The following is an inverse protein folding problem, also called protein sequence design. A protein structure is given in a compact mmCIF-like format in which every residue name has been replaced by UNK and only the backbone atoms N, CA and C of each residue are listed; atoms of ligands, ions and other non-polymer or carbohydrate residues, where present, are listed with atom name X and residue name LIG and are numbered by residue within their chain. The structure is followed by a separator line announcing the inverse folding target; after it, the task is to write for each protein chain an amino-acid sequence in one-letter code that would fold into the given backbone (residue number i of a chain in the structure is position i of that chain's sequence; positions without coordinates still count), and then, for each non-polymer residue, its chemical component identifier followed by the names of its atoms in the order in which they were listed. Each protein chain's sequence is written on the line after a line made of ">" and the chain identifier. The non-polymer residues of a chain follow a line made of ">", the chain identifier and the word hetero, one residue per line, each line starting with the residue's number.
data_IF_613982986529
#
_entry.id   IF_613982986529
#
_cell.length_a   1.000
_cell.length_b   1.000
_cell.length_c   1.000
_cell.angle_alpha   90.00
_cell.angle_beta   90.00
_cell.angle_gamma   90.00
#
_symmetry.space_group_name_H-M   'P 1'
#
loop_
_entity.id
_entity.type
_entity.pdbx_description
1 polymer ?
#
# COMPACT_ATOMS: atom_id res chain seq x y z
N UNK A 1 -11.22 -14.04 30.91
CA UNK A 1 -11.13 -13.23 30.79
C UNK A 1 -12.46 -12.50 30.61
N UNK A 2 -13.33 -11.58 30.70
CA UNK A 2 -14.64 -10.84 31.05
C UNK A 2 -14.79 -11.21 29.46
N UNK A 3 -16.34 -11.42 28.94
CA UNK A 3 -17.27 -11.20 27.69
C UNK A 3 -18.22 -9.98 27.97
N UNK A 4 -17.64 -8.96 27.72
CA UNK A 4 -18.69 -7.57 27.33
C UNK A 4 -19.80 -7.11 26.26
N UNK A 5 -20.79 -8.07 26.72
CA UNK A 5 -22.15 -8.04 25.48
C UNK A 5 -21.99 -6.16 25.24
N UNK A 6 -21.53 -6.26 23.68
CA UNK A 6 -21.90 -5.11 22.54
C UNK A 6 -22.96 -4.18 22.35
N UNK A 7 -23.94 -3.79 22.86
CA UNK A 7 -25.04 -2.80 22.99
C UNK A 7 -25.35 -1.78 24.07
N UNK A 8 -24.09 -0.94 23.75
CA UNK A 8 -24.73 0.28 24.81
C UNK A 8 -23.51 1.26 23.82
N UNK A 9 -23.73 2.34 23.70
CA UNK A 9 -22.54 3.42 23.14
C UNK A 9 -21.99 3.98 24.47
N UNK A 10 -20.69 3.38 24.48
CA UNK A 10 -19.60 3.44 24.92
C UNK A 10 -18.87 4.42 24.21
N UNK A 11 -19.05 6.03 24.67
CA UNK A 11 -17.92 6.67 23.92
C UNK A 11 -16.21 6.16 23.36
N UNK A 12 -16.55 6.25 22.56
CA UNK A 12 -15.06 5.09 21.86
C UNK A 12 -14.18 6.44 21.39
N UNK A 13 -13.14 6.77 21.34
CA UNK A 13 -12.04 8.14 21.20
C UNK A 13 -12.02 7.58 19.69
N UNK A 14 -11.27 8.16 19.14
CA UNK A 14 -10.63 8.36 17.52
C UNK A 14 -9.31 7.72 17.44
N UNK A 15 -8.35 6.85 17.53
CA UNK A 15 -6.99 6.69 17.58
C UNK A 15 -6.61 7.37 16.47
N UNK A 16 -5.57 8.11 17.24
CA UNK A 16 -4.66 9.20 16.43
C UNK A 16 -3.34 8.82 16.41
N UNK A 17 -2.62 8.13 17.21
CA UNK A 17 -1.69 7.48 16.97
C UNK A 17 -1.36 5.81 16.21
N UNK A 18 -0.85 6.16 15.14
CA UNK A 18 -0.88 5.22 13.93
C UNK A 18 0.17 4.86 12.95
N UNK A 19 0.52 3.43 13.50
CA UNK A 19 1.11 2.61 12.49
C UNK A 19 0.99 2.14 11.28
N UNK A 20 0.96 2.31 10.14
CA UNK A 20 0.87 1.44 9.09
C UNK A 20 1.94 1.26 8.09
N UNK A 21 2.21 -0.25 8.75
CA UNK A 21 3.70 -1.04 7.74
C UNK A 21 2.82 -0.86 6.44
N UNK A 22 3.65 -0.25 5.51
CA UNK A 22 2.83 -0.06 4.31
C UNK A 22 4.32 -1.35 3.41
N UNK A 23 2.81 -2.43 2.45
CA UNK A 23 3.71 -3.08 2.03
C UNK A 23 3.11 -3.00 0.53
N UNK A 24 4.03 -3.53 -0.40
CA UNK A 24 4.06 -3.19 -1.70
C UNK A 24 3.34 -3.54 -2.43
N UNK A 25 2.44 -3.07 -3.95
CA UNK A 25 1.53 -3.54 -4.16
C UNK A 25 0.59 -4.35 -4.01
N UNK A 26 -0.22 -3.72 -2.83
CA UNK A 26 -1.30 -4.12 -1.80
C UNK A 26 -2.42 -3.47 -1.88
N UNK A 27 -2.35 -2.17 -2.65
CA UNK A 27 -3.84 -1.05 -2.73
C UNK A 27 -3.15 -0.20 -1.88
N UNK A 28 -1.71 -0.17 -1.20
CA UNK A 28 -1.26 0.98 0.12
C UNK A 28 -1.53 2.29 -0.43
N UNK A 29 -0.92 2.20 -1.26
CA UNK A 29 -1.01 4.08 -1.65
C UNK A 29 -2.90 4.59 -1.62
N UNK A 30 -3.96 3.74 -2.07
CA UNK A 30 -5.17 4.12 -1.45
C UNK A 30 -5.22 4.39 0.12
N UNK A 31 -4.88 3.41 1.04
CA UNK A 31 -4.63 3.48 1.84
C UNK A 31 -3.88 4.86 2.95
N UNK A 32 -3.21 4.96 2.17
CA UNK A 32 -1.94 5.98 2.55
C UNK A 32 -2.49 6.90 2.67
N UNK A 33 -3.35 7.28 1.33
CA UNK A 33 -4.62 8.71 0.95
C UNK A 33 -5.01 9.05 1.90
N UNK A 34 -6.19 7.59 2.61
CA UNK A 34 -7.00 7.98 3.41
C UNK A 34 -6.46 8.74 4.64
N UNK A 35 -5.30 7.87 5.27
CA UNK A 35 -4.28 8.31 6.20
C UNK A 35 -3.98 9.62 6.50
N UNK A 36 -3.48 9.94 5.23
CA UNK A 36 -2.75 11.45 5.01
C UNK A 36 -4.00 12.50 5.33
N UNK A 37 -5.18 12.58 4.59
CA UNK A 37 -6.50 13.11 4.99
C UNK A 37 -7.06 13.28 6.43
N UNK A 38 -6.64 11.57 6.95
CA UNK A 38 -7.55 11.64 8.61
C UNK A 38 -6.07 12.66 9.25
N UNK A 39 -5.12 12.70 9.18
CA UNK A 39 -4.34 13.12 9.70
C UNK A 39 -3.78 14.70 9.64
N UNK A 40 -4.34 14.92 8.19
CA UNK A 40 -4.53 16.44 8.41
C UNK A 40 -5.63 17.13 8.89
N UNK A 41 -6.96 16.58 9.03
CA UNK A 41 -8.07 16.74 9.31
C UNK A 41 -8.13 16.83 11.00
N UNK A 42 -6.92 16.04 11.04
CA UNK A 42 -6.39 16.29 12.80
C UNK A 42 -5.68 16.76 13.43
N UNK A 43 -4.51 17.40 12.40
CA UNK A 43 -3.43 17.53 12.63
C UNK A 43 -2.84 17.10 13.19
N UNK A 44 -2.49 16.08 12.77
CA UNK A 44 -1.88 14.83 13.30
C UNK A 44 -0.09 15.35 13.00
N UNK A 45 0.78 14.94 13.76
CA UNK A 45 2.37 15.03 13.93
C UNK A 45 2.76 13.94 12.34
N UNK A 46 2.90 14.01 11.24
CA UNK A 46 3.20 12.82 10.54
C UNK A 46 5.06 12.46 10.75
N UNK A 47 5.32 11.22 10.83
CA UNK A 47 6.67 10.91 10.56
C UNK A 47 7.12 11.03 9.11
N UNK A 48 7.99 11.91 8.50
CA UNK A 48 7.90 11.58 7.07
C UNK A 48 9.68 11.10 6.49
N UNK A 49 9.67 10.84 5.39
CA UNK A 49 11.13 10.74 5.08
C UNK A 49 11.75 11.91 4.41
N UNK A 50 12.87 12.25 4.77
CA UNK A 50 14.21 13.19 4.13
C UNK A 50 14.46 12.86 2.96
N UNK A 51 14.04 13.97 1.84
CA UNK A 51 14.58 13.60 0.46
C UNK A 51 14.04 12.48 -0.36
N UNK A 52 13.00 11.57 0.17
CA UNK A 52 12.72 10.79 -0.43
C UNK A 52 11.51 10.67 -0.25
N UNK A 53 10.57 9.84 -1.21
CA UNK A 53 9.23 9.16 -1.02
C UNK A 53 8.95 7.83 0.37
N UNK A 54 10.14 7.34 -0.05
CA UNK A 54 10.63 5.91 1.68
C UNK A 54 11.48 6.04 2.40
N UNK A 55 11.51 5.30 3.38
CA UNK A 55 12.26 5.44 4.20
C UNK A 55 13.77 5.04 3.76
N UNK A 56 14.44 5.01 3.31
CA UNK A 56 15.95 4.72 2.81
C UNK A 56 15.59 2.95 2.19
N UNK A 57 14.79 2.54 1.51
CA UNK A 57 14.97 1.23 0.79
C UNK A 57 15.64 0.80 0.40
N UNK A 58 16.03 -0.42 -0.26
CA UNK A 58 15.92 -1.67 0.70
C UNK A 58 16.06 -1.13 2.26
N UNK A 59 17.15 -0.51 2.82
CA UNK A 59 18.23 -1.07 3.80
C UNK A 59 16.73 -0.76 5.03
N UNK A 60 17.40 -1.41 6.20
CA UNK A 60 16.11 -1.43 7.12
C UNK A 60 16.01 -0.16 7.82
N UNK A 61 14.53 0.48 8.62
CA UNK A 61 14.50 1.43 9.05
C UNK A 61 15.16 1.50 9.79
N UNK A 62 15.60 2.83 10.21
CA UNK A 62 16.05 3.75 11.54
C UNK A 62 15.54 5.10 11.20
N UNK A 63 15.17 5.32 12.61
CA UNK A 63 14.87 6.74 13.26
C UNK A 63 15.10 7.72 12.51
N UNK A 64 16.48 7.75 12.20
CA UNK A 64 17.21 8.59 12.14
C UNK A 64 16.73 9.48 10.50
N UNK A 65 16.15 8.51 9.60
CA UNK A 65 15.92 8.54 8.18
C UNK A 65 14.58 9.67 8.20
N UNK A 66 13.83 9.83 9.65
CA UNK A 66 12.80 10.80 9.34
C UNK A 66 13.43 12.43 9.66
N UNK A 67 12.51 13.04 8.68
CA UNK A 67 12.60 14.03 8.85
C UNK A 67 12.62 14.43 10.06
N UNK A 68 13.69 15.92 10.62
CA UNK A 68 13.73 16.96 11.57
C UNK A 68 13.83 16.07 13.01
N UNK A 69 14.19 14.37 12.70
CA UNK A 69 14.14 13.86 14.05
C UNK A 69 15.13 14.48 14.78
N UNK A 70 14.77 14.14 16.38
CA UNK A 70 15.90 14.34 17.40
C UNK A 70 15.31 13.37 18.33
N UNK A 71 16.34 13.04 19.38
CA UNK A 71 16.05 11.91 20.39
C UNK A 71 14.47 12.49 21.31
N UNK A 72 14.07 11.46 21.71
CA UNK A 72 12.60 11.79 22.12
C UNK A 72 11.85 12.50 21.49
N UNK A 73 11.90 12.81 19.88
CA UNK A 73 10.70 13.14 19.38
C UNK A 73 9.57 12.32 19.03
N UNK A 74 8.39 12.04 19.31
CA UNK A 74 7.32 11.43 19.36
C UNK A 74 6.54 11.93 17.78
N UNK A 75 5.75 11.38 17.50
CA UNK A 75 5.15 11.12 15.99
C UNK A 75 3.65 10.48 16.30
N UNK A 76 2.28 11.13 15.65
CA UNK A 76 1.31 10.51 15.58
C UNK A 76 1.22 9.57 14.46
N UNK A 77 1.99 9.66 13.09
CA UNK A 77 1.84 8.84 11.87
C UNK A 77 2.77 8.31 11.29
N UNK A 78 2.95 7.06 11.65
CA UNK A 78 3.95 6.69 10.43
C UNK A 78 3.36 5.57 9.32
N UNK A 79 3.58 5.89 7.99
CA UNK A 79 2.89 5.24 7.26
C UNK A 79 3.74 5.09 5.53
N UNK A 80 4.68 5.93 5.45
CA UNK A 80 5.38 5.55 4.30
C UNK A 80 5.78 4.14 4.34
N UNK A 81 6.60 4.06 2.83
CA UNK A 81 7.36 2.87 2.67
C UNK A 81 8.71 2.74 3.55
N UNK A 82 9.19 1.71 3.80
CA UNK A 82 10.13 1.02 4.65
C UNK A 82 10.29 -0.62 4.74
N UNK A 83 11.42 -0.88 4.81
CA UNK A 83 11.77 -2.22 5.75
C UNK A 83 12.04 -2.03 7.24
N UNK A 84 10.79 -2.67 7.62
CA UNK A 84 10.67 -2.89 8.97
C UNK A 84 11.68 -3.27 10.01
N UNK A 85 11.60 -2.26 10.89
CA UNK A 85 12.22 -2.59 11.95
C UNK A 85 11.68 -2.05 13.39
N UNK A 86 11.55 -3.41 14.27
CA UNK A 86 10.14 -2.71 14.86
C UNK A 86 10.99 -1.82 16.16
N UNK A 87 12.33 -2.10 16.28
CA UNK A 87 13.04 -1.27 17.56
C UNK A 87 12.95 -0.13 17.60
N UNK A 88 13.31 0.14 16.22
CA UNK A 88 13.87 1.80 15.97
C UNK A 88 12.57 2.47 16.03
N UNK A 89 11.63 1.74 15.34
CA UNK A 89 10.08 2.16 14.80
C UNK A 89 9.25 2.51 16.36
N UNK A 90 9.45 1.83 17.05
CA UNK A 90 8.37 1.77 18.48
C UNK A 90 9.05 2.93 18.64
N UNK A 91 10.25 3.41 19.09
CA UNK A 91 10.64 4.61 19.50
C UNK A 91 10.18 5.61 19.24
N UNK A 92 9.49 5.82 17.43
CA UNK A 92 8.77 6.96 17.19
C UNK A 92 7.28 7.09 17.72
N UNK A 93 6.52 6.13 18.66
CA UNK A 93 5.40 6.34 18.26
C UNK A 93 5.16 6.31 19.77
N UNK A 94 3.89 7.32 20.45
CA UNK A 94 3.54 6.93 21.61
C UNK A 94 3.52 5.18 22.51
N UNK A 95 2.89 4.58 23.12
CA UNK A 95 2.67 2.82 23.61
C UNK A 95 1.07 2.96 22.70
N UNK A 96 0.17 3.76 22.73
CA UNK A 96 -0.90 3.16 22.60
C UNK A 96 -1.29 3.19 21.11
N UNK A 97 -0.01 3.42 20.55
CA UNK A 97 -0.14 3.59 19.11
C UNK A 97 -0.70 2.04 18.34
N UNK A 98 -2.23 2.45 17.17
CA UNK A 98 -2.54 1.21 16.39
C UNK A 98 -1.65 0.48 14.87
N UNK A 99 -1.26 -0.37 15.18
CA UNK A 99 -0.10 -1.06 14.25
C UNK A 99 -1.06 -1.68 13.78
N UNK A 100 -1.18 -1.57 12.08
CA UNK A 100 -1.72 -2.43 10.92
C UNK A 100 -1.29 -2.22 9.75
N UNK A 101 -1.15 -3.00 8.95
CA UNK A 101 -1.09 -3.45 8.00
C UNK A 101 -1.85 -4.36 6.70
N UNK A 102 -1.68 -4.17 5.83
CA UNK A 102 -2.22 -4.75 4.44
C UNK A 102 -1.47 -5.80 3.65
N UNK A 103 -2.17 -7.05 3.51
CA UNK A 103 -1.45 -8.18 2.55
C UNK A 103 -2.15 -7.93 1.21
N UNK A 104 -1.84 -9.16 0.56
CA UNK A 104 -2.63 -9.42 -0.62
C UNK A 104 -1.88 -10.99 -1.17
N UNK A 105 -2.71 -11.38 -2.23
CA UNK A 105 -2.15 -12.60 -2.88
C UNK A 105 -1.25 -12.08 -3.12
N UNK A 106 0.10 -13.10 -2.85
CA UNK A 106 1.05 -12.99 -3.33
C UNK A 106 1.76 -13.62 -5.04
N UNK A 107 0.68 -14.21 -5.68
CA UNK A 107 0.76 -14.29 -6.70
C UNK A 107 0.01 -13.07 -7.82
N UNK A 108 -0.79 -12.66 -7.29
CA UNK A 108 -1.04 -11.23 -7.40
C UNK A 108 -0.07 -9.93 -7.24
N UNK A 109 0.61 -10.33 -6.03
CA UNK A 109 1.60 -9.40 -5.76
C UNK A 109 3.09 -9.47 -6.60
N UNK A 110 3.09 -10.48 -6.94
CA UNK A 110 4.55 -10.60 -7.77
C UNK A 110 3.74 -10.34 -9.19
N UNK A 111 2.77 -10.71 -9.68
CA UNK A 111 2.53 -10.19 -11.45
C UNK A 111 2.99 -8.63 -10.93
N UNK A 112 2.48 -7.79 -10.13
CA UNK A 112 2.16 -6.31 -10.12
C UNK A 112 3.48 -6.07 -10.35
N UNK A 113 4.37 -6.42 -9.13
CA UNK A 113 5.51 -6.31 -8.98
C UNK A 113 6.27 -6.24 -9.86
N UNK A 114 6.54 -7.70 -10.16
CA UNK A 114 7.48 -7.81 -12.02
C UNK A 114 6.86 -6.73 -12.89
N UNK A 115 5.78 -6.90 -13.77
CA UNK A 115 5.14 -5.86 -14.06
C UNK A 115 5.52 -3.92 -14.35
N UNK A 116 5.80 -4.20 -12.74
CA UNK A 116 6.58 -2.54 -12.30
C UNK A 116 7.96 -2.11 -12.12
N UNK A 117 8.86 -3.37 -12.20
CA UNK A 117 10.57 -3.09 -11.56
C UNK A 117 10.78 -4.09 -12.45
N UNK A 118 10.40 -4.71 -13.55
CA UNK A 118 11.34 -5.58 -14.47
C UNK A 118 12.52 -4.73 -14.94
N UNK A 119 12.27 -3.67 -15.78
CA UNK A 119 12.81 -2.66 -16.14
C UNK A 119 14.10 -1.85 -15.42
N UNK A 120 14.03 -2.14 -14.04
CA UNK A 120 15.11 -2.00 -12.74
C UNK A 120 15.78 -2.66 -12.26
N UNK A 121 15.53 -4.16 -12.90
CA UNK A 121 16.11 -5.40 -12.43
C UNK A 121 17.29 -5.89 -13.58
N UNK A 122 18.37 -5.41 -13.59
CA UNK A 122 19.13 -6.11 -14.73
C UNK A 122 18.69 -7.64 -15.21
N UNK A 123 18.59 -8.35 -14.58
CA UNK A 123 18.52 -9.73 -14.78
C UNK A 123 17.05 -10.27 -15.76
N UNK A 124 15.96 -9.39 -15.58
CA UNK A 124 15.24 -9.66 -16.24
C UNK A 124 15.36 -9.21 -17.32
N UNK A 125 16.14 -8.02 -18.12
CA UNK A 125 16.19 -7.64 -19.47
C UNK A 125 16.27 -8.79 -20.50
N UNK A 126 17.34 -9.67 -20.29
CA UNK A 126 17.47 -10.61 -21.40
C UNK A 126 16.94 -11.78 -21.23
N UNK A 127 15.20 -11.77 -20.28
CA UNK A 127 14.49 -13.02 -20.52
C UNK A 127 13.25 -12.62 -21.56
N UNK A 128 13.64 -13.88 -22.80
CA UNK A 128 13.42 -13.88 -24.11
C UNK A 128 11.82 -13.85 -24.27
N UNK A 129 11.33 -13.23 -25.18
CA UNK A 129 9.99 -13.28 -25.49
C UNK A 129 9.19 -12.09 -24.99
N UNK A 130 8.11 -11.38 -25.80
CA UNK A 130 6.97 -10.55 -24.97
C UNK A 130 6.47 -11.10 -23.38
N UNK A 131 5.56 -12.05 -23.30
CA UNK A 131 5.61 -12.24 -21.88
C UNK A 131 6.90 -12.96 -20.80
N UNK A 132 7.66 -11.68 -20.17
CA UNK A 132 8.80 -12.28 -19.96
C UNK A 132 8.31 -12.44 -18.68
N UNK A 133 7.18 -12.29 -17.89
CA UNK A 133 6.50 -12.46 -16.71
C UNK A 133 6.40 -14.40 -16.89
N UNK A 134 6.05 -15.26 -17.96
CA UNK A 134 5.69 -16.60 -17.68
C UNK A 134 7.07 -17.01 -18.25
N UNK A 135 7.87 -16.78 -19.13
CA UNK A 135 9.44 -17.02 -19.38
C UNK A 135 10.29 -17.09 -17.85
N UNK A 136 9.93 -15.69 -17.25
CA UNK A 136 10.51 -16.17 -15.71
C UNK A 136 9.50 -17.35 -14.73
N UNK A 137 8.49 -17.21 -14.64
CA UNK A 137 8.25 -18.08 -13.67
C UNK A 137 8.35 -19.93 -14.38
N UNK A 138 8.69 -19.88 -15.60
CA UNK A 138 8.84 -20.89 -15.90
C UNK A 138 10.38 -21.68 -15.61
N UNK A 139 11.13 -20.56 -15.66
CA UNK A 139 12.51 -21.13 -15.30
C UNK A 139 13.17 -19.83 -14.07
N UNK A 140 12.58 -19.48 -13.12
CA UNK A 140 13.18 -18.76 -11.88
C UNK A 140 14.79 -18.57 -11.67
N UNK A 141 15.12 -19.32 -11.58
CA UNK A 141 16.48 -19.90 -11.38
C UNK A 141 17.88 -19.38 -12.59
N UNK A 142 16.89 -19.30 -13.34
CA UNK A 142 17.89 -18.52 -15.07
C UNK A 142 17.77 -16.93 -15.12
N UNK A 143 16.78 -16.38 -13.78
CA UNK A 143 16.90 -14.79 -14.07
C UNK A 143 16.79 -14.34 -12.73
N UNK A 144 17.19 -15.30 -11.44
CA UNK A 144 17.39 -14.17 -10.54
C UNK A 144 18.57 -15.22 -9.66
N UNK A 145 18.44 -14.01 -8.95
CA UNK A 145 19.89 -14.59 -7.38
C UNK A 145 19.87 -13.26 -6.73
N UNK A 146 19.95 -13.60 -5.65
CA UNK A 146 19.72 -12.92 -3.87
C UNK A 146 20.41 -11.28 -3.96
N UNK A 147 21.88 -12.07 -4.72
CA UNK A 147 22.37 -10.54 -4.42
C UNK A 147 22.48 -9.85 -5.77
N UNK A 148 21.27 -9.87 -6.42
CA UNK A 148 21.08 -9.36 -7.90
C UNK A 148 20.34 -7.83 -7.19
N UNK A 149 21.40 -6.73 -8.42
CA UNK A 149 20.80 -5.35 -8.04
C UNK A 149 19.07 -4.99 -8.34
N UNK A 150 18.65 -4.95 -6.93
CA UNK A 150 17.14 -4.56 -6.93
C UNK A 150 16.02 -6.02 -7.44
N UNK A 151 17.02 -7.03 -6.84
CA UNK A 151 16.28 -8.49 -7.31
C UNK A 151 15.51 -9.20 -5.62
N UNK A 152 15.43 -8.14 -4.34
CA UNK A 152 14.49 -8.43 -3.49
C UNK A 152 12.66 -8.29 -4.39
N UNK A 153 12.62 -7.44 -4.87
CA UNK A 153 11.65 -7.09 -5.85
C UNK A 153 10.99 -8.68 -6.41
N UNK A 154 11.53 -9.47 -6.73
CA UNK A 154 11.21 -10.46 -7.19
C UNK A 154 10.94 -11.59 -6.85
N UNK A 155 11.36 -11.69 -5.82
CA UNK A 155 10.76 -12.97 -4.98
C UNK A 155 10.48 -12.12 -3.42
N UNK A 156 9.16 -12.86 -2.33
CA UNK A 156 8.81 -12.85 -1.59
C UNK A 156 9.11 -11.22 -0.87
N UNK A 157 8.46 -10.13 -1.65
CA UNK A 157 8.06 -9.04 -1.12
C UNK A 157 7.87 -8.41 0.16
N UNK A 158 6.75 -9.62 0.39
CA UNK A 158 5.88 -9.06 1.79
C UNK A 158 6.72 -9.55 2.69
N UNK A 159 7.28 -10.65 2.84
CA UNK A 159 7.82 -11.30 4.46
C UNK A 159 9.38 -10.13 4.21
N UNK A 160 10.21 -9.66 3.14
CA UNK A 160 11.29 -8.76 2.88
C UNK A 160 10.52 -7.24 3.25
N UNK A 161 9.30 -6.74 3.14
CA UNK A 161 8.79 -5.62 3.75
C UNK A 161 8.58 -5.14 5.07
N UNK A 162 8.39 -6.46 5.73
CA UNK A 162 8.34 -6.99 6.84
C UNK A 162 9.65 -7.04 7.76
N UNK A 163 11.14 -7.09 7.04
CA UNK A 163 12.39 -6.91 7.66
C UNK A 163 12.96 -7.92 7.51
N UNK A 164 12.16 -9.39 7.30
CA UNK A 164 13.07 -10.77 7.01
C UNK A 164 13.57 -10.89 5.62
N UNK A 165 14.63 -11.82 5.32
CA UNK A 165 15.31 -11.97 4.26
C UNK A 165 14.30 -12.40 3.40
N UNK A 166 14.35 -12.03 1.86
CA UNK A 166 12.99 -12.75 0.83
C UNK A 166 13.37 -14.01 0.26
N UNK A 167 14.94 -14.52 0.51
CA UNK A 167 15.03 -16.10 -0.19
C UNK A 167 14.62 -16.84 1.04
N UNK A 168 13.93 -16.44 1.70
CA UNK A 168 13.32 -17.45 2.54
C UNK A 168 12.53 -18.61 2.31
N UNK A 169 12.48 -19.92 2.43
CA UNK A 169 11.74 -20.31 2.13
C UNK A 169 10.44 -21.19 3.30
N UNK A 170 9.15 -21.52 2.36
CA UNK A 170 7.84 -21.42 3.55
C UNK A 170 8.79 -22.29 4.58
N UNK A 171 9.31 -23.45 4.32
CA UNK A 171 9.18 -24.21 5.76
C UNK A 171 10.41 -23.80 6.79
N UNK A 172 10.87 -22.20 6.36
CA UNK A 172 12.35 -21.72 7.25
C UNK A 172 11.29 -21.48 8.87
N UNK A 173 12.32 -21.46 9.73
CA UNK A 173 11.49 -20.94 11.45
C UNK A 173 11.76 -19.62 11.25
N UNK A 174 12.25 -18.98 10.18
CA UNK A 174 12.50 -17.07 10.00
C UNK A 174 10.86 -16.97 9.66
N UNK A 175 10.51 -17.80 9.24
CA UNK A 175 8.63 -17.88 8.10
C UNK A 175 7.65 -17.50 9.15
N UNK A 176 8.14 -18.71 10.51
CA UNK A 176 7.45 -19.02 10.99
C UNK A 176 7.17 -17.77 12.44
N UNK A 177 8.51 -17.25 12.48
CA UNK A 177 8.90 -15.97 13.61
C UNK A 177 8.00 -14.24 13.55
N UNK A 178 8.47 -14.54 11.58
CA UNK A 178 7.46 -13.27 11.08
C UNK A 178 6.13 -13.49 11.33
N UNK A 179 5.85 -14.82 10.92
CA UNK A 179 3.85 -14.65 11.33
C UNK A 179 4.00 -14.31 12.73
N UNK A 180 4.53 -14.94 13.62
CA UNK A 180 4.28 -14.80 15.25
C UNK A 180 4.63 -13.28 15.62
N UNK A 181 5.64 -12.43 15.46
CA UNK A 181 5.82 -11.34 15.88
C UNK A 181 4.67 -10.00 15.10
N UNK A 182 4.15 -10.60 13.65
CA UNK A 182 3.36 -9.81 12.87
C UNK A 182 2.25 -9.89 13.44
N UNK A 183 1.62 -11.38 14.18
CA UNK A 183 0.15 -11.71 14.59
C UNK A 183 0.19 -10.93 16.03
N UNK A 184 1.47 -10.55 16.83
CA UNK A 184 1.51 -10.18 18.42
C UNK A 184 1.53 -8.60 18.02
N UNK A 185 2.20 -8.13 16.90
CA UNK A 185 2.46 -6.41 17.19
C UNK A 185 1.04 -5.67 15.87
N UNK A 186 0.46 -6.36 15.50
CA UNK A 186 -0.56 -5.95 14.41
C UNK A 186 -1.62 -6.11 15.27
N UNK A 187 -2.81 -5.16 15.38
CA UNK A 187 -4.36 -5.42 16.08
C UNK A 187 -4.89 -6.08 14.65
N UNK A 188 -4.41 -5.28 13.68
CA UNK A 188 -5.12 -5.59 12.32
C UNK A 188 -4.20 -5.95 11.07
N UNK A 189 -4.31 -6.88 10.55
CA UNK A 189 -4.03 -7.27 8.90
C UNK A 189 -5.07 -6.96 8.15
N UNK A 190 -5.28 -6.21 7.34
CA UNK A 190 -6.04 -5.79 6.35
C UNK A 190 -5.56 -6.74 4.74
N UNK A 191 -6.54 -7.03 3.89
CA UNK A 191 -6.51 -7.96 2.39
C UNK A 191 -7.14 -6.54 1.56
N UNK A 192 -5.96 -6.67 0.67
CA UNK A 192 -6.10 -6.25 -0.54
C UNK A 192 -7.29 -6.52 -1.29
N UNK A 193 -7.61 -7.98 -1.62
CA UNK A 193 -9.06 -8.59 -2.17
C UNK A 193 -9.99 -8.16 -1.42
N UNK A 194 -10.25 -7.94 0.12
CA UNK A 194 -11.53 -7.73 0.50
C UNK A 194 -11.21 -6.46 1.40
N UNK A 195 -10.70 -5.21 0.58
CA UNK A 195 -10.45 -4.01 0.53
C UNK A 195 -11.62 -2.98 1.59
N UNK A 196 -12.65 -3.08 1.07
CA UNK A 196 -14.10 -2.61 1.70
C UNK A 196 -14.30 -3.41 3.10
N UNK A 197 -14.47 -4.97 3.22
CA UNK A 197 -14.48 -5.48 4.44
C UNK A 197 -13.20 -4.80 5.49
N UNK A 198 -12.22 -5.08 5.13
CA UNK A 198 -10.89 -4.17 5.39
C UNK A 198 -11.02 -3.26 6.24
N UNK A 199 -11.33 -1.99 5.46
CA UNK A 199 -11.73 -0.83 5.90
C UNK A 199 -12.99 -0.67 6.69
N UNK A 200 -13.71 -1.87 6.63
CA UNK A 200 -14.32 -1.51 7.94
C UNK A 200 -14.46 -2.05 8.79
N UNK A 201 -13.45 -3.05 9.24
CA UNK A 201 -12.68 -3.51 10.65
C UNK A 201 -11.52 -2.59 11.05
N UNK A 202 -11.11 -1.63 10.19
CA UNK A 202 -10.27 -0.39 10.62
C UNK A 202 -11.01 0.04 11.20
N UNK A 203 -12.30 0.98 10.43
CA UNK A 203 -13.06 1.67 11.23
C UNK A 203 -13.16 1.48 12.55
N UNK A 204 -13.68 0.37 12.55
CA UNK A 204 -14.28 -0.14 14.36
C UNK A 204 -12.88 -0.26 15.30
N UNK A 205 -11.61 -0.84 14.74
CA UNK A 205 -10.35 -0.95 15.35
C UNK A 205 -10.08 0.73 15.64
N UNK A 206 -10.62 1.81 14.93
CA UNK A 206 -9.54 3.01 15.52
C UNK A 206 -10.68 3.84 15.91
N UNK A 207 -12.44 3.31 16.13
CA UNK A 207 -12.93 4.16 16.20
C UNK A 207 -13.24 5.23 15.52
N UNK A 208 -13.10 5.27 14.26
CA UNK A 208 -12.97 6.37 13.31
C UNK A 208 -14.49 6.16 12.57
N UNK A 209 -15.25 7.24 12.15
CA UNK A 209 -16.11 7.60 11.36
C UNK A 209 -15.94 7.00 9.79
N UNK A 210 -17.38 7.46 9.13
CA UNK A 210 -17.44 6.04 7.47
C UNK A 210 -16.71 7.06 6.67
N UNK A 211 -17.02 8.55 7.02
CA UNK A 211 -16.37 9.59 6.29
C UNK A 211 -15.07 10.19 5.93
N UNK A 212 -14.38 8.88 7.59
CA UNK A 212 -12.54 8.89 7.37
C UNK A 212 -12.53 8.26 6.57
N UNK A 213 -12.94 7.32 5.98
CA UNK A 213 -12.59 5.91 5.37
C UNK A 213 -13.21 6.24 3.25
N UNK A 214 -13.55 7.37 3.23
CA UNK A 214 -14.34 7.36 2.20
C UNK A 214 -12.96 7.66 1.02
N UNK A 215 -12.74 6.83 -0.17
CA UNK A 215 -11.81 6.75 -0.94
C UNK A 215 -12.15 6.66 -2.54
N UNK A 216 -11.26 7.15 -3.22
CA UNK A 216 -11.30 6.36 -4.63
C UNK A 216 -9.87 5.72 -5.13
N UNK A 217 -10.15 4.77 -6.01
CA UNK A 217 -9.27 3.54 -5.83
C UNK A 217 -8.20 4.26 -6.39
N UNK A 218 -6.51 4.49 -6.39
CA UNK A 218 -5.52 5.10 -6.64
C UNK A 218 -4.76 4.37 -7.61
N UNK A 219 -3.17 4.65 -7.98
CA UNK A 219 -2.73 3.53 -9.11
C UNK A 219 -3.62 2.71 -9.70
N UNK A 220 -4.37 2.52 -10.17
CA UNK A 220 -5.30 1.44 -10.83
C UNK A 220 -4.96 1.40 -12.20
N UNK A 221 -3.90 0.16 -12.96
CA UNK A 221 -3.78 -0.08 -14.11
C UNK A 221 -4.44 -0.35 -14.81
N UNK A 222 -4.09 0.13 -16.19
CA UNK A 222 -4.65 0.06 -17.49
C UNK A 222 -4.96 -1.38 -17.56
N UNK A 223 -6.46 -2.11 -17.47
CA UNK A 223 -6.82 -3.76 -17.91
C UNK A 223 -5.75 -4.02 -18.56
N UNK A 224 -5.40 -3.86 -20.17
CA UNK A 224 -4.35 -4.54 -20.87
C UNK A 224 -3.02 -4.63 -20.20
N UNK A 225 -2.36 -4.02 -19.17
CA UNK A 225 -1.23 -3.70 -18.72
C UNK A 225 -1.38 -4.98 -17.23
N UNK A 226 -2.50 -5.44 -17.20
CA UNK A 226 -2.72 -6.67 -16.02
C UNK A 226 -2.59 -8.11 -16.88
N UNK A 227 -1.49 -8.71 -16.33
CA UNK A 227 -1.54 -9.86 -17.01
C UNK A 227 -2.37 -10.80 -15.77
N UNK A 228 -3.50 -11.92 -16.97
CA UNK A 228 -4.41 -12.20 -16.09
C UNK A 228 -3.13 -14.10 -15.76
N UNK A 229 -3.25 -13.94 -14.99
CA UNK A 229 -2.18 -15.46 -14.30
C UNK A 229 -3.14 -16.21 -14.69
N UNK A 230 -2.59 -17.52 -16.09
CA UNK A 230 -3.56 -18.91 -16.04
C UNK A 230 -3.20 -19.62 -14.37
N UNK A 231 -4.12 -20.44 -14.12
CA UNK A 231 -4.02 -21.35 -12.66
C UNK A 231 -2.85 -21.83 -12.73
N UNK A 232 -2.23 -22.32 -13.68
CA UNK A 232 -0.93 -23.41 -13.98
C UNK A 232 0.28 -22.19 -13.49
N UNK A 233 0.00 -20.60 -14.24
CA UNK A 233 1.36 -19.60 -14.10
C UNK A 233 0.75 -19.25 -12.13
N UNK A 234 -0.27 -19.36 -11.97
CA UNK A 234 -0.50 -18.46 -10.27
C UNK A 234 0.22 -19.62 -9.54
N UNK A 235 0.08 -20.90 -9.79
CA UNK A 235 0.82 -22.15 -8.60
C UNK A 235 2.46 -21.91 -8.99
N UNK A 236 2.58 -21.56 -9.84
CA UNK A 236 4.46 -21.14 -10.16
C UNK A 236 4.67 -19.93 -9.51
N UNK A 237 4.15 -19.14 -9.47
CA UNK A 237 3.91 -17.98 -8.99
C UNK A 237 4.15 -17.77 -7.13
N UNK A 238 2.57 -18.59 -6.62
CA UNK A 238 2.80 -19.06 -5.35
C UNK A 238 4.19 -19.42 -4.75
N UNK A 239 4.38 -20.98 -5.67
CA UNK A 239 5.71 -21.56 -5.60
C UNK A 239 6.93 -20.86 -5.28
N UNK A 240 6.70 -20.22 -6.28
CA UNK A 240 8.45 -19.32 -6.29
C UNK A 240 8.19 -18.47 -4.67
N UNK A 241 7.22 -17.56 -4.39
CA UNK A 241 7.05 -16.76 -3.01
C UNK A 241 6.16 -17.40 -2.04
N UNK A 242 7.00 -18.40 -1.90
CA UNK A 242 6.50 -19.34 -0.60
C UNK A 242 6.39 -19.28 0.46
N UNK A 243 7.24 -18.23 1.02
CA UNK A 243 7.49 -17.85 2.44
C UNK A 243 6.26 -16.71 2.37
N UNK A 244 6.01 -16.14 1.09
CA UNK A 244 4.30 -14.97 1.53
C UNK A 244 3.04 -15.75 1.83
N UNK A 245 2.95 -16.95 0.68
CA UNK A 245 2.16 -17.93 0.62
C UNK A 245 1.73 -18.33 1.79
N UNK A 246 2.70 -18.57 2.85
CA UNK A 246 2.92 -18.91 4.24
C UNK A 246 2.19 -17.89 5.08
N UNK A 247 2.49 -16.81 4.86
CA UNK A 247 2.18 -15.63 5.74
C UNK A 247 0.91 -15.07 5.38
N UNK A 248 0.20 -14.90 4.14
CA UNK A 248 -0.58 -14.78 3.42
C UNK A 248 -1.91 -15.68 3.83
N UNK A 249 -1.57 -16.97 3.82
CA UNK A 249 -2.86 -18.16 4.10
C UNK A 249 -3.00 -17.42 5.64
N UNK A 250 -1.88 -17.26 6.89
CA UNK A 250 -2.14 -17.50 8.18
C UNK A 250 -3.05 -15.82 8.64
N UNK A 251 -2.87 -15.32 7.45
CA UNK A 251 -3.51 -14.02 7.87
C UNK A 251 -4.70 -13.46 7.36
N UNK A 252 -4.68 -14.60 6.25
CA UNK A 252 -6.22 -14.36 5.26
C UNK A 252 -7.21 -15.43 6.41
N UNK A 253 -6.84 -16.66 7.29
CA UNK A 253 -7.75 -17.26 8.04
C UNK A 253 -7.97 -16.46 9.31
N UNK A 254 -7.48 -15.03 9.83
CA UNK A 254 -7.34 -15.07 11.04
C UNK A 254 -8.57 -13.47 10.64
N UNK A 255 -8.28 -12.98 9.47
CA UNK A 255 -9.59 -11.64 9.04
C UNK A 255 -10.62 -12.70 8.65
N UNK A 256 -11.25 -13.47 8.35
CA UNK A 256 -12.26 -13.75 8.10
C UNK A 256 -12.62 -14.64 9.44
N UNK A 257 -12.25 -14.78 10.58
CA UNK A 257 -12.12 -15.31 11.89
C UNK A 257 -12.68 -13.83 12.94
N UNK A 258 -11.70 -12.44 12.10
CA UNK A 258 -12.20 -11.02 12.80
C UNK A 258 -13.62 -10.72 12.14
N UNK A 259 -13.88 -10.65 10.83
CA UNK A 259 -14.98 -10.79 10.01
C UNK A 259 -16.68 -11.55 10.30
N UNK A 260 -16.41 -12.85 11.11
CA UNK A 260 -17.37 -13.03 12.26
C UNK A 260 -17.75 -13.08 13.02
N UNK A 261 -16.56 -12.44 13.79
CA UNK A 261 -16.48 -11.55 15.21
C UNK A 261 -17.19 -10.59 14.95
N UNK A 262 -16.89 -9.78 14.20
CA UNK A 262 -17.49 -8.48 14.00
C UNK A 262 -19.25 -9.04 13.42
N UNK A 263 -19.40 -9.89 12.59
CA UNK A 263 -20.82 -10.35 12.51
C UNK A 263 -20.94 -9.87 10.91
N UNK A 264 -21.19 -11.05 9.93
CA UNK A 264 -21.18 -11.08 8.83
C UNK A 264 -22.46 -10.24 8.29
N UNK A 265 -23.32 -10.25 8.67
CA UNK A 265 -24.66 -9.56 8.50
C UNK A 265 -24.25 -7.80 8.07
N UNK A 266 -23.58 -7.60 9.39
CA UNK A 266 -23.37 -6.21 9.78
C UNK A 266 -22.14 -5.62 8.89
N UNK A 267 -21.36 -6.93 8.28
CA UNK A 267 -20.45 -6.37 7.48
C UNK A 267 -20.78 -6.27 6.32
N UNK A 268 -21.76 -6.57 5.69
CA UNK A 268 -22.47 -6.49 4.50
C UNK A 268 -23.25 -5.18 4.50
N UNK A 269 -23.72 -4.40 5.67
CA UNK A 269 -24.83 -3.67 6.16
C UNK A 269 -23.47 -2.68 5.64
N UNK A 270 -22.61 -2.50 6.36
CA UNK A 270 -21.38 -1.39 6.17
C UNK A 270 -20.41 -1.14 5.01
N UNK A 271 -20.15 -2.43 4.24
CA UNK A 271 -19.45 -2.75 3.37
C UNK A 271 -20.78 -1.74 2.11
N UNK A 272 -21.95 -1.58 2.09
CA UNK A 272 -22.88 -1.33 1.17
C UNK A 272 -23.28 0.35 1.27
N UNK A 273 -22.96 0.74 2.47
CA UNK A 273 -22.84 1.92 2.87
C UNK A 273 -21.56 2.84 2.76
N UNK A 274 -20.47 1.79 3.03
CA UNK A 274 -19.03 2.68 2.48
C UNK A 274 -19.41 2.59 0.57
N UNK A 275 -19.57 1.52 -0.08
CA UNK A 275 -19.85 1.17 -1.42
C UNK A 275 -20.64 2.73 -1.94
N UNK A 276 -21.65 2.92 -1.05
CA UNK A 276 -23.19 3.68 -1.59
C UNK A 276 -22.59 5.52 -1.61
N UNK A 277 -21.77 5.39 -0.46
CA UNK A 277 -20.68 7.30 -0.07
C UNK A 277 -19.97 7.18 -1.11
N UNK A 278 -19.12 6.14 -1.31
CA UNK A 278 -17.61 6.33 -1.96
C UNK A 278 -18.54 7.00 -3.76
N UNK A 279 -19.31 5.82 -4.26
CA UNK A 279 -20.42 6.09 -5.29
C UNK A 279 -20.49 7.70 -5.55
N UNK A 280 -21.16 8.18 -4.17
CA UNK A 280 -21.52 9.90 -4.33
C UNK A 280 -20.30 10.75 -4.25
N UNK A 281 -19.24 10.56 -3.57
CA UNK A 281 -18.00 10.94 -3.34
C UNK A 281 -17.27 11.39 -4.99
N UNK A 282 -17.57 9.81 -5.83
CA UNK A 282 -17.04 9.79 -6.97
C UNK A 282 -17.90 10.72 -8.14
N UNK A 283 -19.20 10.82 -8.11
CA UNK A 283 -20.03 11.22 -8.57
C UNK A 283 -19.68 13.31 -8.11
N UNK A 284 -19.50 13.81 -7.22
CA UNK A 284 -19.00 14.67 -6.91
C UNK A 284 -17.67 15.25 -7.74
N UNK A 285 -16.60 14.52 -7.03
CA UNK A 285 -15.65 14.99 -7.60
C UNK A 285 -14.42 14.67 -8.89
N UNK A 286 -15.39 13.30 -9.83
CA UNK A 286 -14.90 12.77 -10.51
C UNK A 286 -15.14 13.20 -11.99
N UNK A 287 -14.31 14.01 -12.77
CA UNK A 287 -14.86 14.16 -14.45
C UNK A 287 -15.20 12.90 -15.52
N UNK A 288 -16.56 12.49 -16.14
CA UNK A 288 -16.85 11.68 -15.99
C UNK A 288 -16.57 10.32 -15.19
N UNK A 289 -16.37 10.72 -14.29
CA UNK A 289 -17.40 9.31 -13.23
C UNK A 289 -16.02 8.60 -13.57
N UNK A 290 -14.91 8.34 -13.73
CA UNK A 290 -14.25 7.16 -13.93
C UNK A 290 -12.62 7.67 -13.98
N UNK A 291 -11.78 6.68 -13.37
CA UNK A 291 -10.15 6.68 -14.02
C UNK A 291 -9.71 6.67 -15.78
N UNK A 292 -8.89 7.52 -16.43
CA UNK A 292 -8.65 7.63 -17.60
C UNK A 292 -6.65 7.25 -17.49
N UNK A 293 -6.39 6.74 -18.34
CA UNK A 293 -5.25 6.09 -19.11
C UNK A 293 -4.33 7.65 -19.05
N UNK A 294 -3.25 7.51 -18.92
CA UNK A 294 -2.20 8.96 -18.45
C UNK A 294 -2.31 9.97 -19.43
N UNK A 295 -2.58 9.52 -20.58
CA UNK A 295 -2.70 10.98 -21.83
C UNK A 295 -3.80 11.50 -21.84
N UNK A 296 -4.69 10.81 -20.76
CA UNK A 296 -6.25 11.80 -20.84
C UNK A 296 -6.09 12.75 -19.42
N UNK A 297 -5.35 12.86 -18.53
CA UNK A 297 -4.75 13.41 -17.62
C UNK A 297 -4.87 14.69 -17.76
N UNK A 298 -5.99 15.81 -17.26
CA UNK A 298 -5.51 16.96 -17.70
C UNK A 298 -4.73 17.87 -17.04
N UNK A 299 -4.83 17.80 -15.59
CA UNK A 299 -3.86 18.20 -14.48
C UNK A 299 -2.80 17.77 -13.68
N UNK A 300 -1.18 17.58 -14.35
CA UNK A 300 -0.46 17.27 -14.51
C UNK A 300 0.17 17.23 -12.73
N UNK A 301 -0.26 17.69 -11.64
CA UNK A 301 -0.06 17.99 -10.58
C UNK A 301 -0.64 16.67 -9.83
N UNK A 302 -2.13 16.24 -10.48
CA UNK A 302 -2.72 14.85 -10.31
C UNK A 302 -2.21 13.63 -10.81
N UNK A 303 -1.31 13.78 -11.74
CA UNK A 303 -0.40 12.82 -12.46
C UNK A 303 -0.37 11.87 -11.67
N UNK A 304 -0.72 10.20 -11.53
CA UNK A 304 0.35 9.52 -10.91
C UNK A 304 1.77 9.03 -11.40
N UNK A 305 2.77 9.28 -10.85
CA UNK A 305 4.34 8.28 -11.30
C UNK A 305 3.72 7.10 -11.83
N UNK A 306 4.18 7.43 -13.68
CA UNK A 306 4.51 5.95 -14.30
C UNK A 306 5.89 5.41 -14.21
N UNK A 307 5.57 3.75 -14.28
CA UNK A 307 7.07 3.28 -14.56
C UNK A 307 8.00 3.26 -15.13
N UNK A 308 8.79 2.75 -14.91
CA UNK A 308 10.21 3.28 -16.31
C UNK A 308 9.70 2.47 -17.46
N UNK A 309 9.58 2.87 -18.92
CA UNK A 309 9.49 2.52 -19.89
C UNK A 309 7.72 2.12 -20.42
N UNK A 310 7.11 2.45 -19.34
CA UNK A 310 5.35 2.11 -19.34
C UNK A 310 4.34 2.95 -18.89
N UNK A 311 3.82 3.28 -19.74
CA UNK A 311 2.41 4.65 -19.11
C UNK A 311 0.82 3.54 -18.86
N UNK A 312 1.56 3.07 -17.51
CA UNK A 312 0.29 1.75 -17.30
C UNK A 312 -0.86 2.32 -15.88
N UNK A 313 -0.07 3.29 -15.46
CA UNK A 313 -1.10 3.53 -14.48
C UNK A 313 -2.06 4.73 -14.66
N UNK A 314 -3.37 4.81 -14.42
CA UNK A 314 -4.28 5.26 -14.70
C UNK A 314 -4.65 6.06 -13.55
N UNK A 315 -5.09 7.70 -13.85
CA UNK A 315 -5.23 8.98 -12.83
C UNK A 315 -6.63 9.38 -12.89
N UNK A 316 -6.93 10.18 -12.49
CA UNK A 316 -8.52 11.12 -12.67
C UNK A 316 -8.27 12.61 -12.94
N UNK A 317 -9.32 13.02 -13.77
CA UNK A 317 -9.46 14.18 -14.11
C UNK A 317 -10.75 14.89 -13.00
N UNK A 318 -10.41 16.11 -12.11
CA UNK A 318 -11.49 16.91 -11.12
C UNK A 318 -11.91 17.14 -12.24
N UNK A 319 -13.73 17.20 -11.64
CA UNK A 319 -14.76 18.02 -12.38
C UNK A 319 -14.54 19.63 -11.87
N UNK A 320 -15.21 20.48 -12.73
CA UNK A 320 -15.17 21.47 -12.90
C UNK A 320 -15.47 22.35 -11.65
N UNK A 321 -17.17 21.99 -11.82
CA UNK A 321 -18.04 22.54 -11.33
C UNK A 321 -18.43 21.72 -9.67
N UNK A 322 -17.38 21.75 -8.90
CA UNK A 322 -17.19 21.39 -7.69
C UNK A 322 -17.51 22.50 -6.77
N UNK A 323 -18.82 22.15 -5.95
CA UNK A 323 -19.45 22.82 -4.67
C UNK A 323 -18.34 23.29 -3.44
N UNK A 324 -18.26 24.66 -2.89
CA UNK A 324 -16.83 24.66 -2.19
C UNK A 324 -16.51 24.04 -1.16
N UNK A 325 -18.10 22.95 -0.27
CA UNK A 325 -17.89 22.57 0.79
C UNK A 325 -16.65 21.38 -0.04
N UNK A 326 -17.01 20.64 -1.30
CA UNK A 326 -15.90 19.68 -0.98
C UNK A 326 -14.75 19.81 -2.11
N UNK A 327 -14.34 21.38 -2.48
CA UNK A 327 -13.44 21.12 -3.59
C UNK A 327 -11.78 20.44 -2.86
N UNK A 328 -12.05 21.08 -1.53
CA UNK A 328 -10.31 20.31 -0.62
C UNK A 328 -10.38 18.74 -0.86
N UNK A 329 -11.77 18.67 0.11
CA UNK A 329 -11.73 17.06 -0.29
C UNK A 329 -11.70 16.36 -1.83
N UNK A 330 -12.39 16.55 -2.34
CA UNK A 330 -11.93 16.18 -3.54
C UNK A 330 -10.86 16.14 -4.06
N UNK A 331 -10.16 17.11 -3.94
CA UNK A 331 -8.86 17.63 -4.54
C UNK A 331 -7.76 16.75 -3.86
N UNK A 332 -7.59 16.48 -2.29
CA UNK A 332 -6.77 15.37 -1.91
C UNK A 332 -7.32 13.96 -1.90
N UNK A 333 -8.51 13.31 -2.03
CA UNK A 333 -8.67 12.09 -2.53
C UNK A 333 -7.94 12.18 -3.85
N UNK A 334 -8.07 12.95 -4.47
CA UNK A 334 -7.83 12.65 -6.11
C UNK A 334 -5.97 12.85 -5.88
N UNK A 335 -5.65 13.53 -5.30
CA UNK A 335 -3.84 14.02 -5.33
C UNK A 335 -3.06 12.72 -4.97
N UNK A 336 -1.97 12.06 -6.28
CA UNK A 336 -1.48 10.55 -5.51
C UNK A 336 -0.53 11.22 -4.49
N UNK A 337 0.50 9.97 -4.36
CA UNK A 337 1.31 10.10 -2.69
C UNK A 337 2.40 10.68 -2.56
N UNK A 338 2.73 10.93 -4.03
CA UNK A 338 4.16 12.04 -4.68
C UNK A 338 3.82 13.37 -4.37
N UNK A 339 2.67 13.64 -4.91
CA UNK A 339 2.20 15.08 -4.57
C UNK A 339 1.92 15.34 -3.53
N UNK A 340 1.02 14.43 -2.59
CA UNK A 340 0.40 14.56 -1.18
C UNK A 340 1.75 14.67 -0.56
N UNK A 341 2.50 13.96 -0.57
CA UNK A 341 4.04 14.06 0.21
C UNK A 341 4.81 15.30 0.17
N UNK A 342 4.86 16.22 -1.03
CA UNK A 342 5.12 17.51 -1.05
C UNK A 342 4.11 18.34 -0.08
N UNK A 343 2.44 17.91 -0.77
CA UNK A 343 2.19 18.89 0.40
C UNK A 343 2.23 18.80 1.88
N UNK A 344 2.65 17.49 2.54
CA UNK A 344 3.08 17.61 3.88
C UNK A 344 4.53 18.01 3.92
N UNK A 345 4.84 18.62 3.19
CA UNK A 345 6.05 19.30 3.36
C UNK A 345 7.55 18.72 2.88
N UNK A 346 7.48 17.28 2.45
CA UNK A 346 8.32 16.70 2.11
C UNK A 346 9.15 17.32 0.70
N UNK A 347 10.40 17.33 0.86
CA UNK A 347 11.39 17.92 -0.32
C UNK A 347 11.57 16.81 -1.48
N UNK A 348 11.12 16.51 -2.46
CA UNK A 348 11.13 15.43 -3.60
C UNK A 348 11.46 16.04 -4.88
N UNK A 349 12.60 16.94 -4.59
CA UNK A 349 12.84 17.50 -6.17
C UNK A 349 14.45 16.23 -6.32
N UNK A 350 14.51 15.87 -5.90
CA UNK A 350 15.53 14.40 -6.52
C UNK A 350 14.70 13.43 -6.94
N UNK A 351 13.65 13.16 -6.63
CA UNK A 351 12.51 12.12 -7.25
C UNK A 351 12.10 12.89 -8.31
N UNK A 352 11.46 14.15 -8.19
CA UNK A 352 11.17 14.81 -9.60
C UNK A 352 12.00 14.85 -10.45
N UNK A 353 13.17 15.10 -10.10
CA UNK A 353 14.28 15.34 -11.27
C UNK A 353 14.22 14.13 -11.81
N UNK A 354 14.42 13.04 -11.17
CA UNK A 354 14.20 11.87 -11.71
C UNK A 354 13.52 11.29 -12.30
N UNK A 355 11.66 11.73 -12.15
CA UNK A 355 10.57 11.66 -13.02
C UNK A 355 10.89 12.48 -14.34
N UNK A 356 11.60 13.99 -14.20
CA UNK A 356 12.05 14.26 -15.72
C UNK A 356 13.07 13.54 -16.12
N UNK A 357 13.84 13.08 -16.18
CA UNK A 357 15.19 12.29 -16.71
C UNK A 357 14.56 11.53 -17.44
N UNK A 358 13.69 10.20 -16.17
CA UNK A 358 12.63 9.59 -17.22
C UNK A 358 11.88 9.81 -18.16
N UNK A 359 11.18 10.61 -18.10
CA UNK A 359 10.48 10.78 -19.19
C UNK A 359 10.65 12.00 -20.72
N UNK A 360 12.37 12.53 -20.19
CA UNK A 360 13.04 12.91 -21.23
C UNK A 360 14.23 11.96 -22.02
N UNK A 361 14.48 10.76 -21.33
CA UNK A 361 15.69 10.02 -22.05
C UNK A 361 14.66 8.88 -22.49
N UNK A 362 13.93 8.54 -22.00
CA UNK A 362 12.81 6.94 -22.40
C UNK A 362 12.00 7.06 -23.51
N UNK A 363 11.97 8.27 -24.00
CA UNK A 363 10.73 8.91 -25.09
C UNK A 363 11.38 9.77 -26.37
N UNK A 364 12.96 9.69 -26.10
CA UNK A 364 13.19 10.22 -27.26
C UNK A 364 13.67 8.91 -28.60
N UNK A 365 13.17 7.82 -27.99
CA UNK A 365 13.30 6.33 -29.04
C UNK A 365 11.86 5.68 -28.93
#
# INVERSE_FOLDING_TARGET
>A
MSHKPWGQDSSCVPKTNLMFMKTHKTASSTLLNILFRFGDKHHLKFALPDGRNDFFYPSFFLRSYVRDYSPGTCFNVVANHMRFNRLELEQLLPPDAAFFTILRDPSEVFESAFHYYHHVVPFTWFIPGEDKLRAFLEDPARYYTSDGFNSFYLKNLLIFDFGYDNTLEANDPGVTRAIHEVSERFQLVLLAEHFEESLILLKDALCWEMEDLLFLKLNVRKGSSVSRLSPALRAKALQWNSADWRLYRHFNYSFWAKVEVYGRQRMEIQVEELRRRNAEMRAICVEGGAAVESTGIKNTELAPWQPMGEKSIMGYNLKKDIESQHAELCRKMLTPEIQYLTELGVNLWLTRLWGWLKDSVFWLT
#
